data_IF_467433462204
#
_entry.id   IF_467433462204
#
_cell.length_a   1.000
_cell.length_b   1.000
_cell.length_c   1.000
_cell.angle_alpha   90.00
_cell.angle_beta   90.00
_cell.angle_gamma   90.00
#
_symmetry.space_group_name_H-M   'P 1'
#
loop_
_entity.id
_entity.type
_entity.pdbx_description
1 polymer ?
#
# COMPACT_ATOMS: atom_id res chain seq x y z
N UNK A 1 10.40 -24.83 83.11
CA UNK A 1 9.68 -23.31 82.61
C UNK A 1 9.65 -24.08 81.69
N UNK A 2 8.30 -24.84 81.45
CA UNK A 2 6.87 -24.40 81.25
C UNK A 2 6.39 -22.97 80.39
N UNK A 3 6.14 -23.62 79.10
CA UNK A 3 4.88 -23.23 78.72
C UNK A 3 4.63 -23.91 77.55
N UNK A 4 3.22 -24.08 77.37
CA UNK A 4 1.96 -24.74 76.73
C UNK A 4 1.56 -23.41 75.69
N UNK A 5 0.96 -23.67 74.74
CA UNK A 5 0.26 -25.12 74.02
C UNK A 5 -0.33 -24.49 72.38
N UNK A 6 -0.57 -25.63 71.27
CA UNK A 6 -1.43 -24.74 70.64
C UNK A 6 -2.07 -23.75 69.60
N UNK A 7 -1.47 -24.10 68.14
CA UNK A 7 -2.92 -24.22 67.58
C UNK A 7 -2.50 -24.82 66.03
N UNK A 8 -3.62 -25.76 65.80
CA UNK A 8 -3.66 -26.54 64.56
C UNK A 8 -4.53 -25.57 63.84
N UNK A 9 -4.22 -25.63 62.26
CA UNK A 9 -5.37 -25.33 61.18
C UNK A 9 -4.97 -25.83 59.52
N UNK A 10 -5.33 -26.86 59.54
CA UNK A 10 -5.13 -27.22 58.19
C UNK A 10 -5.91 -26.26 56.86
N UNK A 11 -5.57 -26.02 56.11
CA UNK A 11 -6.22 -25.03 55.17
C UNK A 11 -5.97 -25.64 54.14
N UNK A 12 -7.04 -26.23 53.30
CA UNK A 12 -7.33 -26.55 52.03
C UNK A 12 -6.78 -25.97 50.99
N UNK A 13 -5.97 -26.75 50.21
CA UNK A 13 -5.57 -26.08 48.87
C UNK A 13 -6.64 -26.85 47.87
N UNK A 14 -7.26 -25.19 47.73
CA UNK A 14 -8.25 -25.10 46.82
C UNK A 14 -7.63 -24.43 45.55
N UNK A 15 -6.57 -25.13 44.44
CA UNK A 15 -6.26 -24.27 43.80
C UNK A 15 -7.29 -24.17 42.22
N UNK A 16 -7.88 -23.03 42.43
CA UNK A 16 -8.88 -22.83 41.02
C UNK A 16 -8.28 -22.63 40.00
N UNK A 17 -8.05 -23.23 39.14
CA UNK A 17 -7.42 -23.51 37.76
C UNK A 17 -8.53 -22.67 36.73
N UNK A 18 -8.15 -21.17 36.87
CA UNK A 18 -9.06 -20.51 36.16
C UNK A 18 -8.50 -20.36 34.65
N UNK A 19 -9.23 -20.99 33.44
CA UNK A 19 -8.70 -21.14 32.23
C UNK A 19 -9.82 -19.59 31.88
N UNK A 20 -8.41 -18.72 31.34
CA UNK A 20 -8.66 -17.19 31.20
C UNK A 20 -8.59 -17.60 29.57
N UNK A 21 -9.82 -17.69 28.95
CA UNK A 21 -10.08 -17.78 27.92
C UNK A 21 -9.57 -16.14 27.18
N UNK A 22 -8.53 -16.51 26.47
CA UNK A 22 -8.09 -15.32 25.60
C UNK A 22 -8.72 -15.04 24.48
N UNK A 23 -9.93 -13.96 24.64
CA UNK A 23 -10.81 -13.64 23.19
C UNK A 23 -10.35 -12.59 22.96
N UNK A 24 -8.97 -12.85 21.76
CA UNK A 24 -8.28 -12.19 21.34
C UNK A 24 -9.04 -11.55 20.58
N UNK A 25 -9.63 -10.19 21.11
CA UNK A 25 -10.25 -9.10 20.82
C UNK A 25 -9.17 -8.76 19.10
N UNK A 26 -9.59 -9.40 18.24
CA UNK A 26 -8.70 -8.70 16.87
C UNK A 26 -8.96 -7.51 16.71
N UNK A 27 -8.88 -6.33 16.87
CA UNK A 27 -8.66 -4.89 16.80
C UNK A 27 -8.45 -4.75 15.45
N UNK A 28 -10.26 -4.56 14.65
CA UNK A 28 -9.82 -4.23 13.14
C UNK A 28 -9.28 -2.64 13.41
N UNK A 29 -8.16 -2.42 13.01
CA UNK A 29 -7.85 -1.20 13.12
C UNK A 29 -8.56 -1.10 11.55
N UNK A 30 -9.09 0.23 12.19
CA UNK A 30 -9.71 0.69 11.14
C UNK A 30 -8.76 1.55 9.93
N UNK A 31 -8.80 1.50 9.21
CA UNK A 31 -7.55 1.25 7.80
C UNK A 31 -7.43 2.94 8.06
N UNK A 32 -6.52 3.09 8.25
CA UNK A 32 -5.80 4.70 8.49
C UNK A 32 -6.02 5.40 7.60
N UNK A 33 -6.52 6.32 7.41
CA UNK A 33 -6.99 7.47 6.32
C UNK A 33 -5.99 7.76 5.58
N UNK A 34 -5.85 7.61 4.31
CA UNK A 34 -4.68 7.84 3.30
C UNK A 34 -4.13 9.01 3.18
N UNK A 35 -2.66 8.79 3.21
CA UNK A 35 -2.07 10.16 3.68
C UNK A 35 -1.92 11.03 2.04
N UNK A 36 -2.73 12.44 2.09
CA UNK A 36 -2.82 12.85 0.97
C UNK A 36 -1.54 13.09 0.56
N UNK A 37 -1.16 12.78 -0.96
CA UNK A 37 0.32 13.36 -1.34
C UNK A 37 0.04 14.31 -2.68
N UNK A 38 0.84 14.66 -3.19
CA UNK A 38 0.86 15.39 -4.89
C UNK A 38 2.34 15.57 -5.37
N UNK A 39 2.14 14.08 -6.08
CA UNK A 39 3.28 13.89 -6.82
C UNK A 39 3.28 13.38 -8.50
N UNK A 40 4.16 13.55 -9.69
CA UNK A 40 4.03 13.50 -10.80
C UNK A 40 4.91 11.90 -10.33
N UNK A 41 4.61 11.17 -11.38
CA UNK A 41 5.65 9.92 -11.88
C UNK A 41 5.43 8.97 -12.37
N UNK A 42 6.39 8.49 -13.05
CA UNK A 42 6.11 7.95 -14.35
C UNK A 42 6.31 6.04 -13.71
N UNK A 43 5.16 5.55 -14.46
CA UNK A 43 4.39 3.66 -14.45
C UNK A 43 6.00 3.25 -15.34
N UNK A 44 6.38 2.51 -14.89
CA UNK A 44 7.19 1.77 -15.48
C UNK A 44 6.98 0.18 -15.18
N UNK A 45 5.75 -0.11 -15.79
CA UNK A 45 5.27 -1.20 -15.51
C UNK A 45 5.81 -2.33 -17.09
N UNK A 46 6.06 -3.49 -16.81
CA UNK A 46 6.74 -4.65 -17.69
C UNK A 46 6.35 -5.76 -17.79
N UNK A 47 5.28 -5.92 -17.21
CA UNK A 47 4.39 -6.74 -17.27
C UNK A 47 3.45 -6.72 -18.42
N UNK A 48 3.39 -7.98 -20.03
CA UNK A 48 2.33 -7.39 -21.18
C UNK A 48 0.57 -7.62 -20.59
N UNK A 49 0.79 -8.08 -19.55
CA UNK A 49 -0.73 -7.99 -19.00
C UNK A 49 -1.20 -6.74 -18.87
N UNK A 50 -0.03 -6.12 -18.24
CA UNK A 50 -0.18 -4.36 -18.15
C UNK A 50 -1.00 -4.30 -16.14
N UNK A 51 -0.91 -3.12 -15.48
CA UNK A 51 -1.04 -2.83 -14.01
C UNK A 51 -2.27 -2.72 -14.00
N UNK A 52 -2.56 -3.68 -13.58
CA UNK A 52 -4.23 -3.29 -12.13
C UNK A 52 -4.35 -2.67 -11.40
N UNK A 53 -5.75 -1.40 -12.18
CA UNK A 53 -5.65 -0.58 -11.28
C UNK A 53 -7.14 -0.51 -10.34
N UNK A 54 -7.38 -0.44 -9.20
CA UNK A 54 -8.89 -0.96 -8.69
C UNK A 54 -9.34 0.08 -7.67
N UNK A 55 -10.07 0.13 -6.95
CA UNK A 55 -11.30 1.09 -6.79
C UNK A 55 -10.74 1.32 -5.25
N UNK A 56 -9.71 0.22 -4.79
CA UNK A 56 -9.76 0.34 -3.09
C UNK A 56 -8.07 0.26 -2.88
N UNK A 57 -8.01 0.97 -2.04
CA UNK A 57 -6.03 -0.06 -1.56
C UNK A 57 -6.21 -1.46 -0.63
N UNK A 58 -7.18 -2.12 -1.54
CA UNK A 58 -7.51 -3.59 -1.17
C UNK A 58 -6.96 -4.85 -2.27
N UNK A 59 -6.25 -5.64 -2.49
CA UNK A 59 -5.90 -6.66 -3.49
C UNK A 59 -7.20 -7.70 -3.53
N UNK A 60 -8.19 -7.71 -2.90
CA UNK A 60 -9.55 -8.69 -2.61
C UNK A 60 -10.23 -7.60 -3.82
N UNK A 61 -10.30 -6.23 -3.93
CA UNK A 61 -11.59 -5.30 -4.79
C UNK A 61 -11.31 -5.45 -5.98
N UNK A 62 -12.41 -5.27 -6.65
CA UNK A 62 -12.49 -5.26 -8.09
C UNK A 62 -11.76 -4.65 -8.60
N UNK A 63 -11.08 -5.18 -9.91
CA UNK A 63 -10.22 -4.14 -11.10
C UNK A 63 -10.76 -3.42 -11.55
N UNK A 64 -11.01 -2.20 -11.74
CA UNK A 64 -11.08 -0.59 -12.43
C UNK A 64 -11.03 -1.04 -13.88
N UNK A 65 -9.97 -1.17 -13.88
CA UNK A 65 -8.89 -1.51 -15.58
C UNK A 65 -7.57 -1.52 -15.57
N UNK A 66 -6.61 -1.44 -16.69
CA UNK A 66 -5.24 -2.28 -16.38
C UNK A 66 -4.86 -0.61 -16.96
N UNK A 67 -3.49 -0.23 -16.79
CA UNK A 67 -2.45 0.05 -17.23
C UNK A 67 -1.82 -0.28 -18.75
N UNK A 68 -1.61 -0.03 -19.65
CA UNK A 68 -0.39 -0.18 -20.48
C UNK A 68 0.54 -0.34 -19.87
N UNK A 69 1.67 -1.55 -20.56
CA UNK A 69 2.83 -1.46 -20.43
C UNK A 69 3.86 -0.50 -21.02
N UNK A 70 5.13 -0.08 -20.31
CA UNK A 70 6.14 0.38 -21.14
C UNK A 70 6.39 -0.40 -22.28
N UNK A 71 6.61 0.44 -23.36
CA UNK A 71 7.46 0.35 -24.79
C UNK A 71 8.41 1.18 -25.36
N UNK A 72 9.24 0.44 -26.33
CA UNK A 72 10.56 1.36 -26.35
C UNK A 72 9.86 1.63 -28.20
N UNK A 73 9.62 3.05 -28.54
CA UNK A 73 9.46 3.65 -29.39
C UNK A 73 10.55 2.92 -30.68
N UNK A 74 10.61 2.23 -31.73
CA UNK A 74 12.07 1.99 -32.49
C UNK A 74 12.02 2.46 -33.63
N UNK A 75 11.72 4.15 -33.79
CA UNK A 75 12.62 5.03 -34.48
C UNK A 75 13.39 5.48 -33.51
N UNK A 76 12.93 6.12 -32.76
CA UNK A 76 13.67 7.05 -31.81
C UNK A 76 14.62 6.38 -30.90
N UNK A 77 14.00 5.29 -30.10
CA UNK A 77 14.35 4.37 -29.19
C UNK A 77 14.23 4.86 -27.77
N UNK A 78 12.74 5.66 -27.70
CA UNK A 78 12.45 6.66 -26.62
C UNK A 78 11.77 5.34 -25.72
N UNK A 79 11.76 5.03 -24.29
CA UNK A 79 10.84 4.94 -23.86
C UNK A 79 9.92 5.76 -23.05
N UNK A 80 8.45 4.89 -23.66
CA UNK A 80 7.09 5.51 -23.72
C UNK A 80 6.19 5.20 -22.23
N UNK A 81 6.47 5.66 -21.33
CA UNK A 81 5.81 5.68 -19.97
C UNK A 81 4.53 6.43 -20.37
N UNK A 82 3.66 6.00 -19.27
CA UNK A 82 2.51 6.31 -18.56
C UNK A 82 2.72 7.75 -17.25
N UNK A 83 2.68 8.78 -17.83
CA UNK A 83 2.17 9.66 -16.26
C UNK A 83 1.20 9.76 -15.89
N UNK A 84 1.59 9.83 -14.32
CA UNK A 84 0.64 9.68 -13.23
C UNK A 84 0.66 10.84 -12.21
N UNK A 85 -0.54 10.93 -11.74
CA UNK A 85 -0.45 11.96 -10.56
C UNK A 85 -1.24 11.24 -9.09
N UNK A 86 -0.32 10.79 -8.14
CA UNK A 86 -0.38 10.26 -7.22
C UNK A 86 -1.06 11.87 -6.17
N UNK A 87 -2.14 11.31 -5.68
CA UNK A 87 -2.92 12.47 -4.69
C UNK A 87 -2.72 11.28 -3.42
N UNK A 88 -2.63 10.24 -2.94
CA UNK A 88 -2.92 9.64 -1.68
C UNK A 88 -2.02 8.60 -1.61
N UNK A 89 -1.34 7.87 -0.28
CA UNK A 89 -0.50 6.72 -0.38
C UNK A 89 -1.32 6.14 1.07
N UNK A 90 -1.37 4.58 0.94
CA UNK A 90 -2.11 4.29 2.42
C UNK A 90 -1.27 2.50 1.91
N UNK A 91 -0.89 1.99 2.89
CA UNK A 91 -0.29 0.81 3.22
C UNK A 91 0.47 0.10 2.24
N UNK A 92 1.50 1.21 1.20
CA UNK A 92 1.94 0.58 0.13
C UNK A 92 1.08 0.76 -1.25
N UNK A 93 -0.21 1.24 -0.83
CA UNK A 93 -0.85 1.60 -2.70
C UNK A 93 -0.45 2.98 -2.18
N UNK A 94 -0.87 3.33 -3.58
CA UNK A 94 -0.98 4.62 -4.49
C UNK A 94 -2.41 5.07 -5.35
N UNK A 95 -3.07 6.37 -4.53
CA UNK A 95 -4.02 6.79 -5.74
C UNK A 95 -4.00 7.37 -6.19
N UNK A 96 -3.66 7.25 -7.98
CA UNK A 96 -3.21 7.56 -8.77
C UNK A 96 -4.42 8.15 -9.30
N UNK A 97 -4.12 9.96 -10.07
CA UNK A 97 -5.31 10.21 -11.35
C UNK A 97 -4.38 10.49 -12.67
N UNK A 98 -5.21 11.07 -13.70
CA UNK A 98 -4.76 11.38 -14.39
C UNK A 98 -3.90 10.54 -15.15
N UNK A 99 -3.68 9.32 -15.51
CA UNK A 99 -3.22 8.32 -15.86
C UNK A 99 -3.39 8.38 -17.71
N UNK A 100 -1.91 8.80 -18.37
CA UNK A 100 -1.74 9.34 -19.82
C UNK A 100 -0.21 9.03 -20.24
N UNK A 101 -0.55 8.87 -21.13
CA UNK A 101 1.15 9.36 -21.83
C UNK A 101 1.49 10.34 -22.67
N UNK A 102 2.67 10.90 -22.23
CA UNK A 102 2.91 12.31 -22.46
C UNK A 102 3.62 12.62 -23.96
N UNK A 103 2.87 12.94 -25.17
CA UNK A 103 2.59 13.70 -26.32
C UNK A 103 3.50 14.99 -26.37
N UNK A 104 4.01 15.55 -25.36
CA UNK A 104 4.64 16.72 -25.40
C UNK A 104 6.17 16.20 -25.09
N UNK A 105 6.19 14.99 -24.34
CA UNK A 105 7.88 14.33 -24.15
C UNK A 105 8.21 13.59 -25.16
N UNK A 106 7.16 12.84 -25.66
CA UNK A 106 7.35 11.53 -26.52
C UNK A 106 7.12 11.72 -28.03
N UNK A 107 6.72 12.98 -28.07
CA UNK A 107 5.81 12.78 -29.65
C UNK A 107 5.20 11.77 -29.79
N UNK A 108 4.62 10.95 -29.04
CA UNK A 108 3.60 9.86 -29.55
C UNK A 108 2.28 9.91 -29.47
N UNK A 109 1.63 9.10 -30.02
CA UNK A 109 0.03 9.46 -29.94
C UNK A 109 -0.62 8.76 -28.19
N UNK A 110 -1.71 9.56 -28.30
CA UNK A 110 -1.99 9.40 -26.50
C UNK A 110 -2.68 7.86 -26.88
N UNK A 111 -2.21 6.49 -25.93
CA UNK A 111 -2.87 5.58 -25.84
C UNK A 111 -4.20 5.60 -25.14
N UNK A 112 -5.29 4.82 -25.13
CA UNK A 112 -6.56 4.75 -24.66
C UNK A 112 -5.88 4.24 -22.78
N UNK A 113 -5.46 5.12 -22.16
CA UNK A 113 -5.76 4.69 -20.35
C UNK A 113 -6.78 5.18 -19.59
N UNK A 114 -6.60 4.76 -18.61
CA UNK A 114 -8.05 4.70 -17.38
C UNK A 114 -7.78 6.42 -17.13
N UNK A 115 -8.82 7.34 -17.44
CA UNK A 115 -8.89 8.75 -17.19
C UNK A 115 -9.73 8.60 -15.43
N UNK A 116 -10.06 7.38 -14.77
CA UNK A 116 -10.45 7.73 -13.15
C UNK A 116 -9.39 7.90 -12.38
N UNK A 117 -9.77 8.31 -10.91
CA UNK A 117 -9.33 7.93 -9.87
C UNK A 117 -9.26 6.28 -10.01
N UNK A 118 -7.83 5.92 -9.23
CA UNK A 118 -7.74 4.31 -8.71
C UNK A 118 -6.38 4.34 -8.33
N UNK A 119 -6.64 3.07 -7.30
CA UNK A 119 -5.40 2.60 -6.28
C UNK A 119 -4.70 1.28 -7.06
N UNK A 120 -3.23 1.80 -7.10
CA UNK A 120 -2.44 0.28 -7.61
C UNK A 120 -1.49 -0.04 -6.20
N UNK A 121 -1.24 -1.58 -6.38
CA UNK A 121 -0.29 -2.17 -5.04
C UNK A 121 1.07 -1.32 -5.53
N UNK A 122 1.81 -1.12 -5.24
CA UNK A 122 3.17 -0.91 -5.27
C UNK A 122 3.78 -2.39 -5.32
N UNK A 123 4.25 -3.13 -6.69
CA UNK A 123 5.15 -3.66 -6.75
C UNK A 123 6.45 -4.02 -6.18
N UNK A 124 6.66 -4.89 -5.62
CA UNK A 124 8.06 -5.13 -5.04
C UNK A 124 9.88 -4.87 -5.91
N UNK A 125 8.94 -4.69 -7.35
CA UNK A 125 9.98 -4.02 -7.82
C UNK A 125 9.76 -2.86 -8.44
N UNK A 126 10.06 -1.53 -8.13
CA UNK A 126 10.26 -0.45 -9.19
C UNK A 126 9.66 0.00 -10.36
N UNK A 127 7.87 -0.07 -10.06
CA UNK A 127 7.75 0.32 -11.22
C UNK A 127 6.60 1.90 -11.38
N UNK A 128 7.37 2.56 -10.17
CA UNK A 128 6.83 3.56 -10.23
C UNK A 128 8.10 4.46 -10.42
N UNK A 129 8.89 5.55 -10.99
CA UNK A 129 9.98 6.20 -10.82
C UNK A 129 9.27 7.52 -11.19
N UNK A 130 9.70 8.42 -9.66
CA UNK A 130 9.71 9.83 -10.04
C UNK A 130 11.03 10.38 -10.01
N UNK A 131 10.77 11.83 -10.64
CA UNK A 131 11.91 12.78 -11.06
C UNK A 131 13.06 13.15 -9.63
N UNK A 132 14.00 12.86 -10.32
CA UNK A 132 15.21 12.50 -8.99
C UNK A 132 14.80 14.14 -7.71
N UNK A 133 14.54 15.06 -8.35
CA UNK A 133 13.73 16.00 -7.19
C UNK A 133 12.40 15.77 -6.60
N UNK A 134 12.01 14.88 -6.68
CA UNK A 134 10.53 14.81 -6.04
C UNK A 134 10.91 12.78 -5.28
N UNK A 135 11.56 12.51 -5.36
CA UNK A 135 12.31 10.85 -4.64
C UNK A 135 12.05 10.93 -3.37
N UNK A 136 12.47 12.42 -2.70
CA UNK A 136 12.43 12.82 -1.44
C UNK A 136 10.47 12.75 -1.17
N UNK A 137 9.83 13.27 -1.45
CA UNK A 137 8.52 13.48 -1.69
C UNK A 137 7.41 11.96 -1.77
N UNK A 138 8.34 11.25 -2.09
CA UNK A 138 8.10 9.47 -2.21
C UNK A 138 8.56 8.92 -1.16
N UNK A 139 9.63 8.73 -0.40
CA UNK A 139 10.14 8.53 0.65
C UNK A 139 9.31 9.44 1.38
N UNK A 140 9.03 10.44 1.57
CA UNK A 140 7.94 11.03 2.45
C UNK A 140 6.64 10.70 2.45
N UNK A 141 5.86 10.25 1.60
CA UNK A 141 4.58 9.22 1.52
C UNK A 141 4.67 8.23 1.91
N UNK A 142 5.86 7.78 2.07
CA UNK A 142 6.41 5.92 2.09
C UNK A 142 6.55 5.98 3.61
N UNK A 143 7.59 6.78 4.37
CA UNK A 143 7.94 6.97 5.74
C UNK A 143 6.81 7.08 6.62
N UNK A 144 5.20 7.71 6.14
CA UNK A 144 4.26 8.00 6.79
C UNK A 144 3.42 7.11 6.76
N UNK A 145 3.22 6.04 6.04
CA UNK A 145 2.36 5.00 6.18
C UNK A 145 3.11 3.39 6.83
N UNK A 146 4.03 4.10 8.07
CA UNK A 146 4.83 3.05 8.81
C UNK A 146 4.24 3.06 10.01
#
# INVERSE_FOLDING_TARGET
MSWSTAAESSLRVLTTLSLAAFAGAARADAPSPATPCSIVAFVEETDPAGLNVRAAPNAKVRVLGTLPPVWVDKASGTWIRIRVEITASDSGWFRIRNARDDEDLTGQPLRPTFAGECWHRRPSRRAITAPPNERAAIAAAESTSG
#
